data_IF_926821270831
#
_entry.id   IF_926821270831
#
_cell.length_a   1.000
_cell.length_b   1.000
_cell.length_c   1.000
_cell.angle_alpha   90.00
_cell.angle_beta   90.00
_cell.angle_gamma   90.00
#
_symmetry.space_group_name_H-M   'P 1'
#
loop_
_entity.id
_entity.type
_entity.pdbx_description
1 polymer ?
#
# COMPACT_ATOMS: atom_id res chain seq x y z
N UNK A 1 -4.55 -29.27 -3.50
CA UNK A 1 -4.16 -28.74 -2.57
C UNK A 1 -3.02 -27.57 -3.47
N UNK A 2 -3.59 -26.80 -3.64
CA UNK A 2 -2.68 -25.41 -3.89
C UNK A 2 -1.60 -25.38 -3.76
N UNK A 3 -0.49 -25.16 -3.69
CA UNK A 3 1.20 -24.96 -3.71
C UNK A 3 0.67 -23.63 -3.11
N UNK A 4 1.60 -23.24 -1.74
CA UNK A 4 1.42 -21.65 -1.55
C UNK A 4 2.33 -21.00 -2.00
N UNK A 5 2.41 -19.95 -2.74
CA UNK A 5 3.69 -19.30 -3.93
C UNK A 5 4.80 -18.90 -2.97
N UNK A 6 5.62 -19.47 -2.76
CA UNK A 6 7.04 -19.08 -2.24
C UNK A 6 7.80 -18.78 -2.87
N UNK A 7 8.58 -17.77 -2.93
CA UNK A 7 10.02 -17.14 -3.51
C UNK A 7 11.00 -18.20 -3.41
N UNK A 8 11.70 -18.46 -4.57
CA UNK A 8 12.68 -18.99 -4.44
C UNK A 8 14.02 -18.67 -3.97
N UNK A 9 14.57 -19.65 -3.63
CA UNK A 9 16.05 -18.86 -2.78
C UNK A 9 16.90 -17.95 -2.83
N UNK A 10 17.15 -17.64 -4.69
CA UNK A 10 17.53 -16.62 -5.04
C UNK A 10 16.96 -15.24 -5.05
N UNK A 11 15.45 -15.43 -4.83
CA UNK A 11 14.85 -14.28 -4.89
C UNK A 11 14.81 -13.76 -3.83
N UNK A 12 14.86 -14.79 -2.64
CA UNK A 12 14.85 -14.27 -0.87
C UNK A 12 16.36 -13.80 -0.72
N UNK A 13 17.37 -14.22 -0.75
CA UNK A 13 18.45 -13.80 -1.25
C UNK A 13 18.82 -12.42 -1.56
N UNK A 14 18.41 -12.06 -2.74
CA UNK A 14 18.56 -10.68 -3.43
C UNK A 14 17.47 -9.61 -2.63
N UNK A 15 16.36 -9.92 -1.97
CA UNK A 15 15.55 -9.34 -0.88
C UNK A 15 16.59 -9.14 0.15
N UNK A 16 16.83 -10.16 0.73
CA UNK A 16 17.75 -9.97 2.05
C UNK A 16 18.83 -8.97 1.65
N UNK A 17 19.35 -9.24 0.87
CA UNK A 17 20.76 -8.21 0.27
C UNK A 17 20.35 -6.41 0.13
N UNK A 18 19.27 -6.76 -1.05
CA UNK A 18 18.48 -5.16 -1.35
C UNK A 18 18.19 -4.50 0.44
N UNK A 19 17.67 -5.14 1.50
CA UNK A 19 17.43 -4.53 2.62
C UNK A 19 18.50 -3.90 3.18
N UNK A 20 20.14 -5.04 3.40
CA UNK A 20 20.88 -4.79 4.30
C UNK A 20 21.69 -3.89 3.24
N UNK A 21 21.42 -3.59 2.00
CA UNK A 21 22.18 -2.33 1.31
C UNK A 21 21.14 -1.01 1.62
N UNK A 22 19.88 -1.23 2.19
CA UNK A 22 19.19 0.33 2.44
C UNK A 22 19.47 0.20 3.42
N UNK A 23 19.99 -0.52 4.30
CA UNK A 23 20.23 -0.14 6.24
C UNK A 23 21.37 0.71 5.51
N UNK A 24 22.50 -0.14 5.45
CA UNK A 24 23.91 0.72 5.48
C UNK A 24 24.15 1.89 4.42
N UNK A 25 23.77 1.33 3.26
CA UNK A 25 24.06 2.55 2.30
C UNK A 25 23.02 3.97 2.65
N UNK A 26 21.84 4.37 3.28
CA UNK A 26 21.54 5.41 3.16
C UNK A 26 21.94 6.13 4.48
N UNK A 27 22.32 5.79 5.67
CA UNK A 27 22.90 7.01 6.25
C UNK A 27 24.73 7.33 5.99
N UNK A 28 24.58 8.09 5.85
CA UNK A 28 26.13 8.63 5.39
C UNK A 28 27.83 8.55 5.98
N UNK A 29 28.29 7.46 5.60
CA UNK A 29 29.55 6.85 5.59
C UNK A 29 29.41 5.92 7.21
N UNK A 30 27.91 5.49 7.15
CA UNK A 30 27.59 4.29 8.28
C UNK A 30 28.36 3.03 7.72
N UNK A 31 28.58 2.94 7.01
CA UNK A 31 29.20 1.40 6.64
C UNK A 31 30.92 1.32 7.09
N UNK A 32 31.34 2.35 6.80
CA UNK A 32 32.93 2.79 6.76
C UNK A 32 33.11 3.13 8.14
N UNK A 33 32.27 3.52 9.06
CA UNK A 33 32.42 4.04 10.39
C UNK A 33 32.18 2.86 11.20
N UNK A 34 31.36 1.42 10.53
CA UNK A 34 31.47 0.90 11.82
C UNK A 34 33.01 0.02 11.89
N UNK A 35 33.59 -0.06 11.43
CA UNK A 35 35.52 -0.68 11.74
C UNK A 35 36.43 0.02 12.04
N UNK A 36 35.42 1.35 12.72
CA UNK A 36 36.51 2.04 13.70
C UNK A 36 35.93 2.79 14.66
N UNK A 37 34.77 2.92 14.89
CA UNK A 37 33.72 3.92 15.88
C UNK A 37 32.86 2.89 16.60
N UNK A 38 32.89 2.28 17.64
CA UNK A 38 31.76 1.70 18.56
C UNK A 38 30.26 2.34 18.22
N UNK A 39 30.43 3.62 18.58
CA UNK A 39 29.42 4.66 18.99
C UNK A 39 28.18 4.51 17.15
N UNK A 40 29.01 4.40 16.25
CA UNK A 40 28.45 3.91 14.75
C UNK A 40 27.29 2.66 14.90
N UNK A 41 27.61 1.58 15.88
CA UNK A 41 26.54 0.46 16.33
C UNK A 41 25.41 1.29 16.59
N UNK A 42 25.43 2.49 17.55
CA UNK A 42 24.09 2.72 18.16
C UNK A 42 23.30 3.14 16.44
N UNK A 43 24.03 4.11 15.49
CA UNK A 43 23.33 4.36 14.37
C UNK A 43 22.79 3.26 13.85
N UNK A 44 23.58 1.87 12.97
CA UNK A 44 23.33 1.14 13.04
C UNK A 44 21.82 0.11 13.76
N UNK A 45 21.61 0.47 14.85
CA UNK A 45 20.60 -0.20 15.44
C UNK A 45 19.79 0.87 14.82
N UNK A 46 19.90 2.01 15.16
CA UNK A 46 18.81 3.21 14.93
C UNK A 46 18.16 3.25 13.25
N UNK A 47 19.09 2.60 12.43
CA UNK A 47 18.61 2.48 11.22
C UNK A 47 18.27 1.16 10.86
N UNK A 48 18.31 -0.11 10.95
CA UNK A 48 17.92 -1.16 11.05
C UNK A 48 16.88 -1.13 11.96
N UNK A 49 15.96 0.04 12.85
CA UNK A 49 14.84 0.01 13.29
C UNK A 49 13.87 0.50 12.00
N UNK A 50 14.29 1.38 11.74
CA UNK A 50 13.73 2.26 10.36
C UNK A 50 13.25 1.38 9.37
N UNK A 51 14.18 0.35 9.20
CA UNK A 51 13.59 -1.04 8.33
C UNK A 51 13.01 -1.78 8.65
N UNK A 52 12.88 -2.40 9.98
CA UNK A 52 12.18 -3.42 10.40
C UNK A 52 10.98 -2.66 10.30
N UNK A 53 10.25 -1.09 10.72
CA UNK A 53 9.63 -0.72 10.96
C UNK A 53 8.34 -0.53 9.76
N UNK A 54 9.73 -0.27 8.71
CA UNK A 54 8.74 -0.08 7.18
C UNK A 54 9.08 -1.34 6.24
N UNK A 55 9.51 -2.30 6.57
CA UNK A 55 8.98 -3.62 6.25
C UNK A 55 8.00 -4.68 7.06
N UNK A 56 7.57 -3.80 8.32
CA UNK A 56 6.88 -4.74 8.92
C UNK A 56 5.78 -3.61 8.11
N UNK A 57 5.51 -2.52 7.98
CA UNK A 57 4.56 -1.80 7.39
C UNK A 57 3.88 -2.21 6.16
N UNK A 58 4.75 -2.61 5.18
CA UNK A 58 4.44 -3.05 3.92
C UNK A 58 4.53 -4.41 4.01
N UNK A 59 4.44 -5.65 5.39
CA UNK A 59 3.82 -6.71 5.32
C UNK A 59 2.32 -6.59 5.93
N UNK A 60 2.61 -6.14 6.42
CA UNK A 60 0.60 -5.39 6.79
C UNK A 60 -0.23 -5.22 5.29
N UNK A 61 0.30 -4.26 5.11
CA UNK A 61 -0.59 -3.76 3.70
C UNK A 61 -0.31 -4.95 2.59
N UNK A 62 0.28 -6.06 2.52
CA UNK A 62 0.38 -6.96 1.87
C UNK A 62 -0.54 -7.80 2.00
N UNK A 63 -0.47 -8.01 3.37
CA UNK A 63 -1.50 -9.08 3.94
C UNK A 63 -3.30 -8.28 3.99
N UNK A 64 -3.36 -7.27 4.20
CA UNK A 64 -4.74 -6.49 3.82
C UNK A 64 -4.81 -6.34 2.25
N UNK A 65 -3.59 -6.64 1.39
CA UNK A 65 -4.37 -6.91 0.21
C UNK A 65 -4.75 -8.73 -0.36
N UNK A 66 -4.19 -8.76 0.11
CA UNK A 66 -4.58 -10.15 0.37
C UNK A 66 -5.67 -10.79 0.82
N UNK A 67 -5.88 -10.39 1.78
CA UNK A 67 -7.56 -10.01 2.25
C UNK A 67 -8.52 -9.41 1.47
N UNK A 68 -7.91 -8.16 0.73
CA UNK A 68 -9.09 -7.73 -0.11
C UNK A 68 -9.43 -8.66 -1.29
N UNK A 69 -7.90 -9.47 -2.13
CA UNK A 69 -8.30 -10.28 -3.08
C UNK A 69 -9.29 -11.49 -2.99
N UNK A 70 -9.51 -11.74 -1.45
CA UNK A 70 -10.33 -12.83 -1.12
C UNK A 70 -9.89 -14.34 -0.46
N UNK A 71 -8.15 -14.06 -0.20
CA UNK A 71 -7.57 -14.95 0.56
C UNK A 71 -8.07 -14.98 1.73
N UNK A 72 -8.20 -16.17 2.22
CA UNK A 72 -8.30 -17.19 3.72
C UNK A 72 -7.54 -16.40 4.64
N UNK A 73 -7.66 -16.00 6.12
CA UNK A 73 -6.97 -16.12 7.16
C UNK A 73 -6.31 -17.31 7.35
N UNK A 74 -6.64 -18.81 6.77
CA UNK A 74 -5.79 -19.60 7.08
C UNK A 74 -4.90 -20.12 5.77
N UNK A 75 -4.89 -19.13 4.52
CA UNK A 75 -4.55 -19.74 3.51
C UNK A 75 -2.87 -18.13 4.08
N UNK A 76 -3.34 -16.88 4.34
CA UNK A 76 -2.25 -16.11 4.92
C UNK A 76 -1.02 -16.62 6.34
N UNK A 77 -2.23 -17.16 7.17
CA UNK A 77 -1.54 -17.47 8.26
C UNK A 77 -0.14 -19.40 7.88
N UNK A 78 -0.82 -19.86 7.08
CA UNK A 78 0.50 -20.82 6.59
C UNK A 78 1.57 -20.15 5.63
N UNK A 79 1.39 -19.03 4.87
CA UNK A 79 2.26 -18.54 3.84
C UNK A 79 3.29 -17.61 4.56
N UNK A 80 2.65 -16.98 6.04
CA UNK A 80 3.80 -16.33 6.85
C UNK A 80 3.84 -17.60 8.27
N UNK A 81 3.78 -18.71 8.15
CA UNK A 81 4.21 -19.75 9.06
C UNK A 81 3.45 -19.42 10.58
N UNK A 82 2.11 -19.33 10.36
CA UNK A 82 1.62 -19.03 11.92
C UNK A 82 0.26 -19.26 12.03
N UNK A 83 -0.07 -19.62 13.19
CA UNK A 83 -1.81 -19.97 12.97
C UNK A 83 -2.85 -19.17 12.41
N UNK A 84 -3.85 -19.46 11.94
CA UNK A 84 -4.83 -18.42 11.47
C UNK A 84 -5.36 -17.51 12.43
N UNK A 85 -5.32 -17.82 13.68
CA UNK A 85 -5.78 -17.33 14.94
C UNK A 85 -4.40 -15.93 15.15
N UNK A 86 -3.30 -16.82 14.95
CA UNK A 86 -1.68 -15.39 14.93
C UNK A 86 -2.29 -14.41 14.02
N UNK A 87 -2.31 -14.80 12.76
CA UNK A 87 -2.63 -13.77 11.63
C UNK A 87 -3.46 -12.96 11.82
N UNK A 88 -4.77 -13.87 12.52
CA UNK A 88 -5.85 -12.37 12.43
C UNK A 88 -5.59 -11.63 13.32
N UNK A 89 -5.18 -11.89 14.90
CA UNK A 89 -4.80 -10.79 15.88
C UNK A 89 -3.63 -10.25 15.55
N UNK A 90 -2.74 -10.48 14.57
CA UNK A 90 -1.56 -9.06 14.15
C UNK A 90 -2.14 -8.37 13.15
N UNK A 91 -3.08 -8.98 11.98
CA UNK A 91 -3.15 -7.99 10.65
C UNK A 91 -4.43 -7.73 10.74
N UNK A 92 -5.61 -8.20 11.86
CA UNK A 92 -6.92 -7.76 11.50
C UNK A 92 -7.18 -5.93 11.78
N UNK A 93 -7.64 -5.22 10.34
CA UNK A 93 -7.91 -4.19 10.63
C UNK A 93 -8.66 -3.47 12.23
N UNK A 94 -8.58 -2.73 12.97
CA UNK A 94 -9.22 -2.55 13.79
C UNK A 94 -9.79 -0.84 12.95
N UNK A 95 -10.92 -1.22 12.95
CA UNK A 95 -12.44 -0.36 13.03
C UNK A 95 -11.95 0.80 12.97
N UNK A 96 -11.93 1.82 12.09
CA UNK A 96 -11.82 3.27 12.30
C UNK A 96 -12.59 3.91 11.58
N UNK A 97 -13.23 4.38 12.87
CA UNK A 97 -14.54 5.11 12.80
C UNK A 97 -14.10 6.61 12.06
N UNK A 98 -15.44 6.65 11.43
CA UNK A 98 -15.25 7.47 10.02
C UNK A 98 -15.42 9.34 11.18
N UNK A 99 -14.97 9.94 11.10
CA UNK A 99 -15.59 11.75 11.47
C UNK A 99 -16.49 11.66 11.21
N UNK A 100 -17.99 12.22 11.32
CA UNK A 100 -19.21 12.81 11.36
C UNK A 100 -18.63 14.32 11.13
N UNK A 101 -19.07 15.10 9.79
CA UNK A 101 -18.92 16.66 9.77
C UNK A 101 -18.38 16.96 8.03
N UNK A 102 -18.19 15.91 7.05
CA UNK A 102 -17.90 16.53 5.88
C UNK A 102 -19.09 16.78 4.51
N UNK A 103 -18.64 17.30 3.07
CA UNK A 103 -20.05 17.61 2.45
C UNK A 103 -20.56 16.02 2.12
N UNK A 104 -21.60 15.72 1.75
CA UNK A 104 -22.31 14.34 1.77
C UNK A 104 -21.43 13.46 1.16
N UNK A 105 -21.09 12.29 2.55
CA UNK A 105 -19.74 11.74 1.91
C UNK A 105 -20.61 10.19 1.82
N UNK A 106 -19.99 9.94 0.71
CA UNK A 106 -20.48 8.13 0.69
C UNK A 106 -19.14 7.13 0.94
N UNK A 107 -19.77 5.87 1.62
CA UNK A 107 -18.76 4.97 1.58
C UNK A 107 -19.14 3.94 0.23
N UNK A 108 -18.33 3.82 -0.78
CA UNK A 108 -18.27 2.46 -1.52
C UNK A 108 -17.85 1.25 -1.09
N UNK A 109 -18.48 0.41 -0.39
CA UNK A 109 -18.15 -1.09 -0.41
C UNK A 109 -18.28 -2.21 -0.90
N UNK A 110 -17.91 -3.19 -0.23
CA UNK A 110 -17.50 -4.99 -0.93
C UNK A 110 -16.76 -4.44 -2.33
N UNK A 111 -16.04 -3.17 -2.19
CA UNK A 111 -15.21 -3.82 -3.09
C UNK A 111 -14.04 -4.93 -3.29
N UNK A 112 -13.31 -4.53 -4.68
CA UNK A 112 -12.20 -6.16 -4.35
C UNK A 112 -11.53 -5.08 -5.52
N UNK A 113 -10.09 -5.62 -5.77
CA UNK A 113 -9.25 -4.96 -6.86
C UNK A 113 -9.67 -5.36 -8.01
N UNK A 114 -10.69 -6.11 -8.24
CA UNK A 114 -11.61 -6.79 -9.81
C UNK A 114 -12.67 -5.39 -9.62
N UNK A 115 -13.40 -4.96 -9.42
CA UNK A 115 -14.24 -4.24 -9.45
C UNK A 115 -14.49 -2.78 -8.95
N UNK A 116 -13.39 -2.38 -7.89
CA UNK A 116 -13.27 -0.87 -7.54
C UNK A 116 -13.18 0.24 -8.51
N UNK A 117 -12.11 -0.17 -9.90
CA UNK A 117 -12.29 0.79 -10.73
C UNK A 117 -13.70 0.99 -11.79
N UNK A 118 -14.70 0.21 -11.68
CA UNK A 118 -16.13 0.30 -12.72
C UNK A 118 -16.68 1.10 -11.37
N UNK A 119 -16.79 0.50 -10.31
CA UNK A 119 -17.27 1.37 -9.14
C UNK A 119 -16.78 2.88 -9.07
N UNK A 120 -15.51 3.82 -8.95
CA UNK A 120 -15.37 4.51 -9.35
C UNK A 120 -15.29 5.29 -10.49
N UNK A 121 -15.72 4.86 -11.42
CA UNK A 121 -16.16 5.08 -12.96
C UNK A 121 -18.06 5.74 -12.59
N UNK A 122 -18.66 4.66 -12.37
CA UNK A 122 -19.78 5.16 -12.00
C UNK A 122 -20.18 6.64 -11.26
N UNK A 123 -19.26 6.21 -9.72
CA UNK A 123 -18.82 7.05 -8.77
C UNK A 123 -19.03 8.72 -9.28
N UNK A 124 -17.18 8.79 -10.45
CA UNK A 124 -17.11 9.55 -11.42
C UNK A 124 -18.23 10.25 -11.79
N UNK A 125 -19.02 9.82 -12.59
CA UNK A 125 -19.65 10.40 -13.54
C UNK A 125 -20.80 11.06 -12.87
N UNK A 126 -21.53 10.30 -11.47
CA UNK A 126 -22.09 10.76 -10.40
C UNK A 126 -21.68 12.01 -10.47
N UNK A 127 -20.50 12.63 -10.44
CA UNK A 127 -19.78 13.93 -9.16
C UNK A 127 -19.59 12.96 -8.19
N UNK A 128 -19.07 12.38 -8.24
CA UNK A 128 -18.63 11.92 -6.88
C UNK A 128 -17.06 11.74 -6.98
N UNK A 129 -16.17 12.78 -6.14
CA UNK A 129 -14.70 12.99 -5.71
C UNK A 129 -14.06 11.85 -5.11
N UNK A 130 -13.52 10.96 -5.45
CA UNK A 130 -12.44 10.19 -4.27
C UNK A 130 -11.71 10.73 -3.57
N UNK A 131 -11.72 10.80 -2.25
CA UNK A 131 -10.53 11.45 -0.99
C UNK A 131 -10.11 11.21 -0.12
N UNK A 132 -10.33 9.46 0.13
CA UNK A 132 -10.11 8.71 0.86
C UNK A 132 -10.41 7.51 0.39
N UNK A 133 -9.51 6.05 0.48
CA UNK A 133 -10.04 4.16 0.14
C UNK A 133 -8.72 4.03 0.57
N UNK A 134 -9.59 2.39 1.17
CA UNK A 134 -8.46 1.81 1.76
C UNK A 134 -9.43 0.13 1.57
N UNK A 135 -9.05 -0.57 1.84
CA UNK A 135 -9.26 -2.62 1.55
C UNK A 135 -10.46 -2.43 1.63
N UNK A 136 -11.18 -2.89 0.32
CA UNK A 136 -12.52 -3.34 0.42
C UNK A 136 -13.30 -1.81 0.31
N UNK A 137 -13.14 -0.71 0.46
CA UNK A 137 -14.16 0.43 0.71
C UNK A 137 -13.49 1.41 -0.09
N UNK A 138 -13.86 2.96 -0.83
CA UNK A 138 -13.53 4.18 -1.31
C UNK A 138 -14.31 4.77 -0.58
N UNK A 139 -14.12 6.04 0.07
CA UNK A 139 -14.53 7.24 0.61
C UNK A 139 -14.81 7.95 -0.70
N UNK A 140 -16.04 8.59 -0.73
CA UNK A 140 -16.14 9.57 -1.72
C UNK A 140 -16.97 10.87 -1.20
N UNK A 141 -16.83 12.22 -1.66
CA UNK A 141 -17.17 13.25 -1.55
C UNK A 141 -18.20 13.92 -2.87
N UNK A 142 -19.33 14.55 -2.40
CA UNK A 142 -20.05 15.65 -3.48
C UNK A 142 -19.36 16.06 -3.95
N UNK A 143 -18.74 16.14 -5.22
CA UNK A 143 -18.13 17.62 -6.46
C UNK A 143 -19.33 18.10 -7.27
N UNK A 144 -18.26 19.28 -7.77
CA UNK A 144 -19.65 20.23 -8.64
C UNK A 144 -19.10 19.26 -10.23
N UNK A 145 -17.83 18.40 -10.69
CA UNK A 145 -17.28 18.46 -11.32
C UNK A 145 -17.46 16.69 -11.67
N UNK A 146 -17.53 15.75 -12.81
CA UNK A 146 -16.97 14.57 -13.22
C UNK A 146 -15.84 14.16 -12.60
N UNK A 147 -15.05 12.97 -12.84
CA UNK A 147 -14.12 12.58 -12.69
C UNK A 147 -13.59 11.65 -12.99
N UNK A 148 -12.56 10.97 -13.85
CA UNK A 148 -11.59 10.10 -14.25
C UNK A 148 -10.82 9.40 -13.07
N UNK A 149 -10.68 8.40 -13.47
CA UNK A 149 -10.31 7.79 -12.04
C UNK A 149 -8.97 6.14 -12.50
N UNK A 150 -7.64 6.40 -12.30
CA UNK A 150 -6.95 5.04 -12.69
C UNK A 150 -6.33 4.61 -11.55
N UNK A 151 -5.81 3.11 -11.15
CA UNK A 151 -5.32 2.92 -10.35
C UNK A 151 -3.47 2.65 -11.44
N UNK A 152 -2.41 2.63 -10.93
CA UNK A 152 -0.94 1.89 -11.65
C UNK A 152 -0.49 1.63 -10.63
N UNK A 153 0.36 0.45 -10.85
CA UNK A 153 1.18 -0.03 -9.99
C UNK A 153 2.65 1.21 -9.64
N UNK A 154 2.41 0.79 -8.33
CA UNK A 154 3.37 1.89 -7.62
C UNK A 154 5.12 1.65 -7.82
N UNK A 155 5.08 0.53 -8.29
CA UNK A 155 6.80 0.03 -8.68
C UNK A 155 7.28 0.80 -9.86
N UNK A 156 6.59 1.25 -10.50
CA UNK A 156 6.99 1.95 -11.27
C UNK A 156 7.94 2.80 -12.09
N UNK A 157 9.08 3.23 -11.21
CA UNK A 157 9.93 4.23 -11.37
C UNK A 157 9.45 5.14 -12.63
N UNK A 158 9.44 6.70 -12.42
CA UNK A 158 8.81 7.55 -13.26
C UNK A 158 7.44 7.84 -13.43
N UNK A 159 6.99 6.81 -13.52
CA UNK A 159 4.99 6.51 -13.76
C UNK A 159 4.16 8.01 -13.30
N UNK A 160 4.82 8.02 -11.73
CA UNK A 160 3.88 9.37 -11.22
C UNK A 160 3.82 10.45 -11.54
N UNK A 161 5.46 11.26 -12.73
CA UNK A 161 5.62 12.14 -13.17
C UNK A 161 4.90 12.27 -14.54
N UNK A 162 4.83 11.15 -15.47
CA UNK A 162 4.18 11.08 -16.26
C UNK A 162 2.49 11.30 -16.14
N UNK A 163 1.80 10.97 -14.74
CA UNK A 163 0.51 10.91 -14.65
C UNK A 163 0.64 12.55 -14.00
N UNK A 164 1.48 13.03 -13.53
CA UNK A 164 1.01 14.47 -13.41
C UNK A 164 0.92 15.38 -14.67
N UNK A 165 1.98 14.75 -15.46
CA UNK A 165 2.43 15.51 -17.17
C UNK A 165 0.92 15.46 -17.43
N UNK A 166 0.20 14.27 -17.63
CA UNK A 166 -0.93 13.96 -18.24
C UNK A 166 -2.25 14.60 -17.53
N UNK A 167 -1.99 15.60 -16.37
CA UNK A 167 -2.71 15.86 -15.77
C UNK A 167 -3.67 14.96 -14.56
N UNK A 168 -2.80 14.36 -14.05
CA UNK A 168 -3.73 13.21 -13.31
C UNK A 168 -3.10 13.72 -11.78
N UNK A 169 -3.90 13.72 -10.74
CA UNK A 169 -3.37 14.31 -9.53
C UNK A 169 -3.61 12.95 -8.48
N UNK A 170 -2.77 12.77 -7.72
CA UNK A 170 -2.46 11.56 -6.66
C UNK A 170 -3.22 11.53 -5.59
N UNK A 171 -4.13 10.64 -5.41
CA UNK A 171 -5.67 10.83 -3.75
C UNK A 171 -4.61 9.95 -2.79
N UNK A 172 -3.50 9.26 -3.19
CA UNK A 172 -2.53 8.31 -2.48
C UNK A 172 -2.17 6.87 -3.11
N UNK A 173 -1.66 6.08 -2.28
CA UNK A 173 -0.77 4.91 -2.34
C UNK A 173 -1.58 3.74 -1.31
N UNK A 174 -2.09 2.49 -1.88
CA UNK A 174 -2.45 1.29 -1.25
C UNK A 174 -1.35 -0.05 -1.85
N UNK A 175 -0.88 -0.41 -1.20
CA UNK A 175 0.51 -1.47 -2.06
C UNK A 175 -0.14 -2.53 -2.56
N UNK A 176 0.00 -3.25 -3.89
CA UNK A 176 0.73 -2.87 -4.62
C UNK A 176 0.31 -1.42 -5.96
N UNK A 177 -0.57 -0.50 -5.67
CA UNK A 177 -1.41 0.52 -6.01
C UNK A 177 -1.15 1.63 -6.65
N UNK A 178 -1.28 3.16 -6.75
CA UNK A 178 -1.54 4.06 -6.74
C UNK A 178 -2.44 4.46 -7.52
N UNK A 179 -3.53 5.37 -6.89
CA UNK A 179 -4.95 5.55 -7.12
C UNK A 179 -4.77 7.04 -7.50
N UNK A 180 -4.97 7.57 -8.80
CA UNK A 180 -5.10 8.65 -9.44
C UNK A 180 -6.06 9.33 -9.57
N UNK A 181 -6.79 10.66 -9.66
CA UNK A 181 -7.63 11.27 -10.30
C UNK A 181 -7.36 12.28 -11.59
N UNK A 182 -8.34 12.67 -12.04
CA UNK A 182 -8.48 14.20 -13.08
C UNK A 182 -9.74 14.41 -13.31
N UNK A 183 -10.37 15.63 -13.38
CA UNK A 183 -11.77 16.06 -13.75
C UNK A 183 -11.95 15.65 -15.10
N UNK A 184 -12.75 15.44 -15.80
CA UNK A 184 -13.43 15.21 -16.94
C UNK A 184 -14.16 16.83 -17.57
N UNK A 185 -13.27 17.04 -18.57
CA UNK A 185 -13.59 18.15 -19.55
C UNK A 185 -15.30 17.88 -19.94
N UNK A 186 -15.98 18.73 -19.04
CA UNK A 186 -17.16 18.97 -19.82
C UNK A 186 -17.19 19.36 -21.14
N UNK A 187 -17.66 18.67 -22.17
CA UNK A 187 -17.72 19.03 -23.61
C UNK A 187 -19.03 20.09 -23.57
#
# INVERSE_FOLDING_TARGET
>A
MSETPQLSPEEEARIREAVASAVLGTPEGLAESLEHDPESYLRLVSATRTGAEETSRLLRKAVQGARAAGHSWDTIGRLLGVSRQAAQQRFAAKDTAVPKGSPERRVLTMLTAFNEMAALAEAGLERWELVDFGPLYHAVEASDRQWEYRRVPFAVAGRGRRMEADGWIEVGTYFPWSYYKRPLKNS
#
